data_IF_611843467996
#
_entry.id   IF_611843467996
#
_cell.length_a   1.000
_cell.length_b   1.000
_cell.length_c   1.000
_cell.angle_alpha   90.00
_cell.angle_beta   90.00
_cell.angle_gamma   90.00
#
_symmetry.space_group_name_H-M   'P 1'
#
loop_
_entity.id
_entity.type
_entity.pdbx_description
1 polymer ?
#
# COMPACT_ATOMS: atom_id res chain seq x y z
N UNK A 1 33.71 -51.60 28.11
CA UNK A 1 34.27 -50.94 27.29
C UNK A 1 32.80 -49.82 26.39
N UNK A 2 32.23 -48.85 27.43
CA UNK A 2 30.84 -47.98 27.02
C UNK A 2 31.04 -46.50 27.10
N UNK A 3 32.41 -46.15 27.14
CA UNK A 3 32.58 -44.27 27.52
C UNK A 3 33.33 -43.20 26.48
N UNK A 4 33.47 -44.49 25.33
CA UNK A 4 33.79 -43.87 24.35
C UNK A 4 32.86 -43.39 23.51
N UNK A 5 31.60 -43.91 23.39
CA UNK A 5 30.42 -43.53 22.53
C UNK A 5 29.88 -42.17 22.80
N UNK A 6 29.34 -42.25 24.14
CA UNK A 6 28.29 -41.34 25.27
C UNK A 6 29.30 -39.77 24.94
N UNK A 7 30.38 -39.58 25.39
CA UNK A 7 31.10 -38.49 24.54
C UNK A 7 31.76 -37.72 22.72
N UNK A 8 31.35 -38.58 22.52
CA UNK A 8 31.02 -38.23 20.49
C UNK A 8 29.36 -37.84 20.17
N UNK A 9 29.14 -38.33 20.82
CA UNK A 9 27.48 -38.14 20.76
C UNK A 9 26.99 -36.70 21.85
N UNK A 10 27.74 -36.45 22.62
CA UNK A 10 27.49 -35.46 23.37
C UNK A 10 28.20 -33.73 22.41
N UNK A 11 29.60 -34.11 22.16
CA UNK A 11 30.13 -33.11 21.10
C UNK A 11 29.74 -33.05 19.92
N UNK A 12 28.79 -33.71 19.10
CA UNK A 12 27.73 -33.84 17.95
C UNK A 12 27.01 -33.18 18.52
N UNK A 13 26.02 -32.93 19.15
CA UNK A 13 25.18 -32.33 20.09
C UNK A 13 25.16 -30.88 20.09
N UNK A 14 26.14 -31.00 20.33
CA UNK A 14 26.93 -29.25 20.84
C UNK A 14 27.16 -28.62 19.45
N UNK A 15 27.71 -29.34 18.84
CA UNK A 15 28.44 -28.53 17.75
C UNK A 15 27.31 -28.53 16.59
N UNK A 16 26.23 -28.89 16.57
CA UNK A 16 25.10 -29.11 15.86
C UNK A 16 23.85 -27.84 16.64
N UNK A 17 24.24 -27.43 17.62
CA UNK A 17 23.61 -26.43 18.73
C UNK A 17 24.09 -25.43 17.77
N UNK A 18 25.62 -25.17 18.11
CA UNK A 18 26.10 -24.08 17.54
C UNK A 18 26.04 -23.88 16.14
N UNK A 19 26.39 -25.00 15.73
CA UNK A 19 25.38 -24.39 13.93
C UNK A 19 24.07 -23.81 13.61
N UNK A 20 23.20 -24.74 14.42
CA UNK A 20 21.68 -23.79 14.69
C UNK A 20 21.71 -22.38 15.19
N UNK A 21 22.43 -22.17 16.29
CA UNK A 21 22.33 -20.63 16.69
C UNK A 21 23.07 -19.72 15.72
N UNK A 22 24.35 -20.04 15.07
CA UNK A 22 24.78 -19.46 14.21
C UNK A 22 23.40 -19.04 12.21
N UNK A 23 23.48 -19.88 12.27
CA UNK A 23 22.20 -19.70 10.86
C UNK A 23 20.54 -18.94 11.28
N UNK A 24 20.45 -19.48 12.93
CA UNK A 24 19.56 -18.72 12.87
C UNK A 24 19.55 -16.93 13.09
N UNK A 25 21.15 -16.44 13.48
CA UNK A 25 21.42 -15.22 13.94
C UNK A 25 21.79 -14.95 12.59
N UNK A 26 22.28 -15.64 11.40
CA UNK A 26 22.49 -14.70 9.65
C UNK A 26 21.32 -14.35 9.43
N UNK A 27 20.25 -15.34 9.37
CA UNK A 27 18.97 -15.46 8.84
C UNK A 27 18.21 -13.73 9.84
N UNK A 28 18.23 -14.02 11.15
CA UNK A 28 17.87 -13.29 11.47
C UNK A 28 18.41 -11.49 11.24
N UNK A 29 19.25 -11.38 10.58
CA UNK A 29 20.34 -10.32 10.19
C UNK A 29 19.72 -9.90 8.83
N UNK A 30 19.76 -11.11 8.12
CA UNK A 30 19.24 -10.73 6.79
C UNK A 30 17.44 -9.83 6.71
N UNK A 31 17.06 -10.77 7.39
CA UNK A 31 15.16 -10.37 7.52
C UNK A 31 14.98 -8.82 8.40
N UNK A 32 16.13 -8.42 9.24
CA UNK A 32 16.30 -7.36 9.89
C UNK A 32 17.02 -6.08 8.79
N UNK A 33 17.57 -6.69 8.09
CA UNK A 33 18.04 -5.69 7.09
C UNK A 33 17.08 -5.31 5.86
N UNK A 34 16.54 -6.67 5.39
CA UNK A 34 15.61 -5.97 4.41
C UNK A 34 14.20 -5.56 5.22
N UNK A 35 13.95 -5.59 6.30
CA UNK A 35 12.91 -5.03 6.91
C UNK A 35 13.43 -3.34 6.91
N UNK A 36 14.85 -3.41 7.11
CA UNK A 36 15.29 -1.69 7.26
C UNK A 36 15.27 -1.29 5.82
N UNK A 37 15.89 -1.79 5.28
CA UNK A 37 15.40 -1.36 3.55
C UNK A 37 14.23 -0.61 2.89
N UNK A 38 13.15 -1.79 3.37
CA UNK A 38 11.93 -1.64 2.95
C UNK A 38 11.43 -0.35 3.58
N UNK A 39 11.70 0.06 4.99
CA UNK A 39 11.52 1.34 6.03
C UNK A 39 11.63 2.27 5.06
N UNK A 40 12.89 2.19 5.02
CA UNK A 40 14.14 3.62 3.87
C UNK A 40 13.23 3.77 2.69
N UNK A 41 12.93 2.53 1.66
CA UNK A 41 12.34 3.05 0.41
C UNK A 41 11.18 3.72 0.58
N UNK A 42 10.28 3.75 1.52
CA UNK A 42 9.06 4.02 2.17
C UNK A 42 9.04 5.72 2.59
N UNK A 43 10.20 5.59 3.18
CA UNK A 43 10.53 6.86 4.04
C UNK A 43 11.30 8.29 2.97
N UNK A 44 11.89 7.31 1.83
CA UNK A 44 12.73 8.13 0.55
C UNK A 44 11.73 8.45 0.08
N UNK A 45 10.86 7.80 -0.16
CA UNK A 45 9.61 8.01 -1.25
C UNK A 45 8.65 9.15 -0.76
N UNK A 46 7.99 9.28 0.36
CA UNK A 46 7.67 10.04 1.63
C UNK A 46 8.37 11.66 1.80
N UNK A 47 9.54 11.73 1.58
CA UNK A 47 10.28 12.95 1.77
C UNK A 47 10.43 13.53 0.31
N UNK A 48 10.22 12.51 -0.87
CA UNK A 48 10.19 12.96 -1.78
C UNK A 48 8.64 13.32 -2.09
N UNK A 49 7.80 13.26 -1.81
CA UNK A 49 7.00 13.83 -2.14
C UNK A 49 6.15 14.76 -1.30
N UNK A 50 6.93 15.29 -0.04
CA UNK A 50 6.61 16.37 0.97
C UNK A 50 7.52 17.53 -0.11
N UNK A 51 8.63 16.99 -0.29
CA UNK A 51 9.64 17.87 -1.33
C UNK A 51 9.02 18.85 -2.57
N UNK A 52 8.35 17.54 -3.84
CA UNK A 52 7.44 17.89 -4.60
C UNK A 52 6.58 18.81 -4.10
N UNK A 53 6.13 18.55 -3.38
CA UNK A 53 4.79 19.50 -2.12
C UNK A 53 5.08 20.55 -2.10
N UNK A 54 6.18 21.08 -1.70
CA UNK A 54 7.25 21.72 -0.86
C UNK A 54 7.31 23.04 -1.99
N UNK A 55 7.89 22.47 -3.10
CA UNK A 55 8.67 23.45 -4.43
C UNK A 55 8.24 23.40 -6.00
N UNK A 56 7.17 22.67 -5.93
CA UNK A 56 6.87 21.89 -7.05
C UNK A 56 5.45 23.09 -7.51
N UNK A 57 5.57 24.08 -8.48
CA UNK A 57 4.14 24.59 -9.30
C UNK A 57 2.83 23.76 -9.46
N UNK A 58 3.38 22.96 -9.87
CA UNK A 58 2.02 21.66 -9.94
C UNK A 58 1.68 20.60 -8.62
N UNK A 59 1.97 21.69 -7.30
CA UNK A 59 1.73 21.29 -5.96
C UNK A 59 0.29 21.33 -6.14
N UNK A 60 -0.49 20.44 -5.25
CA UNK A 60 -1.98 20.67 -4.14
C UNK A 60 -1.94 21.99 -3.45
N UNK A 61 -0.91 21.74 -2.45
CA UNK A 61 -0.50 22.67 -1.49
C UNK A 61 -0.79 24.39 -1.89
N UNK A 62 -1.96 25.23 -1.62
CA UNK A 62 -2.03 26.59 -1.62
C UNK A 62 -1.37 27.13 -1.14
N UNK A 63 -0.29 26.70 0.21
CA UNK A 63 0.55 28.15 1.25
C UNK A 63 1.62 27.25 1.22
N UNK A 64 2.37 26.78 0.04
CA UNK A 64 3.53 26.04 0.07
C UNK A 64 5.00 26.27 1.49
N UNK A 65 4.73 27.59 1.09
CA UNK A 65 5.56 28.35 2.52
C UNK A 65 5.21 27.83 3.79
N UNK A 66 3.82 27.72 4.36
CA UNK A 66 3.77 27.49 5.70
C UNK A 66 3.37 26.17 5.71
N UNK A 67 3.71 24.80 4.54
CA UNK A 67 3.47 23.47 4.19
C UNK A 67 4.54 22.71 4.75
N UNK A 68 4.60 22.46 6.13
CA UNK A 68 5.67 21.34 6.53
C UNK A 68 5.98 19.96 5.90
N UNK A 69 4.87 18.93 6.47
CA UNK A 69 4.82 17.76 5.66
C UNK A 69 3.36 17.49 5.88
N UNK A 70 3.60 15.92 5.41
CA UNK A 70 1.95 15.58 5.20
C UNK A 70 1.93 14.49 6.58
N UNK A 71 1.16 14.31 7.03
CA UNK A 71 1.35 13.35 7.80
C UNK A 71 1.36 11.62 7.61
N UNK A 72 1.55 10.57 8.23
CA UNK A 72 1.68 9.06 7.69
C UNK A 72 1.69 8.70 9.34
N UNK A 73 0.60 6.99 9.07
CA UNK A 73 0.86 6.18 9.37
C UNK A 73 2.58 5.48 9.49
N UNK A 74 3.67 4.90 10.67
CA UNK A 74 4.52 4.28 10.05
C UNK A 74 4.44 3.49 9.20
N UNK A 75 5.72 2.63 8.58
CA UNK A 75 5.39 1.79 7.43
C UNK A 75 5.49 0.65 8.40
N UNK A 76 4.21 -0.02 8.17
CA UNK A 76 4.27 -1.89 8.01
C UNK A 76 3.98 -2.48 6.98
N UNK A 77 5.09 -3.59 7.11
CA UNK A 77 5.05 -4.68 6.19
C UNK A 77 3.74 -5.36 6.11
N UNK A 78 2.85 -5.73 7.04
CA UNK A 78 2.00 -6.08 7.13
C UNK A 78 0.99 -5.66 6.59
N UNK A 79 0.75 -4.61 6.19
CA UNK A 79 -0.16 -3.63 4.66
C UNK A 79 0.49 -3.71 3.54
N UNK A 80 1.66 -4.53 2.90
CA UNK A 80 2.44 -4.75 1.52
C UNK A 80 1.77 -6.38 1.21
N UNK A 81 0.73 -6.51 0.72
CA UNK A 81 -0.06 -7.72 0.75
C UNK A 81 -0.05 -8.07 -1.22
N UNK A 82 0.01 -9.43 -1.26
CA UNK A 82 0.00 -10.15 -3.01
C UNK A 82 -1.23 -10.92 -2.59
N UNK A 83 -2.12 -10.01 -3.28
CA UNK A 83 -3.36 -10.08 -4.01
C UNK A 83 -3.58 -11.21 -4.76
N UNK A 84 -4.56 -11.95 -4.68
CA UNK A 84 -5.03 -12.47 -6.16
C UNK A 84 -5.70 -11.28 -7.17
N UNK A 85 -5.30 -11.58 -8.26
CA UNK A 85 -5.83 -10.89 -9.00
C UNK A 85 -7.22 -11.34 -10.31
N UNK A 86 -7.91 -11.21 -10.29
CA UNK A 86 -9.29 -12.02 -11.19
C UNK A 86 -9.71 -11.38 -12.06
N UNK A 87 -9.40 -10.98 -13.34
CA UNK A 87 -9.98 -10.13 -14.65
C UNK A 87 -11.60 -10.47 -14.63
N UNK A 88 -12.24 -9.11 -14.72
CA UNK A 88 -13.34 -8.60 -15.34
C UNK A 88 -13.68 -9.05 -16.80
N UNK A 89 -14.19 -9.80 -16.90
CA UNK A 89 -14.35 -10.31 -17.98
C UNK A 89 -15.19 -9.42 -19.16
N UNK A 90 -16.51 -8.96 -17.95
CA UNK A 90 -17.93 -7.86 -18.52
C UNK A 90 -16.84 -6.51 -18.46
N UNK A 91 -16.54 -6.56 -19.66
CA UNK A 91 -15.91 -4.71 -19.70
C UNK A 91 -17.09 -3.61 -19.81
N UNK A 92 -17.73 -3.77 -19.10
CA UNK A 92 -18.77 -2.32 -18.94
C UNK A 92 -18.05 -1.18 -17.93
N UNK A 93 -18.08 -0.04 -18.85
CA UNK A 93 -17.56 0.97 -18.16
C UNK A 93 -18.36 1.21 -16.69
N UNK A 94 -17.94 1.86 -15.76
CA UNK A 94 -18.95 2.50 -14.59
C UNK A 94 -18.35 3.78 -14.59
N UNK A 95 -19.45 5.08 -14.14
CA UNK A 95 -19.41 5.79 -13.59
C UNK A 95 -18.84 6.44 -12.49
N UNK A 96 -17.22 6.70 -12.54
CA UNK A 96 -17.19 7.96 -10.85
C UNK A 96 -17.33 8.72 -10.85
N UNK A 97 -17.97 9.36 -10.14
CA UNK A 97 -18.55 10.73 -9.76
C UNK A 97 -17.46 11.36 -8.61
N UNK A 98 -16.95 12.81 -9.69
CA UNK A 98 -15.85 13.60 -8.90
C UNK A 98 -17.09 14.35 -7.51
N UNK A 99 -16.21 14.65 -6.47
CA UNK A 99 -16.45 15.89 -5.51
C UNK A 99 -17.39 17.03 -6.10
N UNK A 100 -16.91 17.48 -7.34
CA UNK A 100 -17.49 18.05 -7.78
C UNK A 100 -18.78 17.73 -8.76
N UNK A 101 -18.99 16.52 -8.89
CA UNK A 101 -20.10 16.29 -9.75
C UNK A 101 -19.88 15.70 -11.19
N UNK A 102 -18.44 16.08 -11.25
CA UNK A 102 -18.39 15.67 -12.27
C UNK A 102 -17.65 14.31 -12.76
N UNK A 103 -18.15 13.70 -14.27
CA UNK A 103 -18.94 11.97 -14.05
C UNK A 103 -17.27 11.87 -15.14
N UNK A 104 -16.48 10.79 -15.19
CA UNK A 104 -15.70 10.24 -15.00
C UNK A 104 -15.77 8.84 -15.58
N UNK A 105 -15.66 8.29 -17.00
CA UNK A 105 -15.63 6.83 -17.64
C UNK A 105 -14.70 5.75 -16.61
N UNK A 106 -14.83 5.22 -16.18
CA UNK A 106 -13.79 3.93 -15.46
C UNK A 106 -14.13 2.45 -16.31
N UNK A 107 -12.94 1.31 -16.35
CA UNK A 107 -13.31 0.34 -16.67
C UNK A 107 -13.27 -0.41 -14.99
N UNK A 108 -13.98 -1.36 -14.58
CA UNK A 108 -13.67 -2.37 -13.63
C UNK A 108 -12.78 -3.15 -14.29
N UNK A 109 -11.71 -3.28 -14.06
CA UNK A 109 -10.66 -4.02 -14.97
C UNK A 109 -10.27 -5.40 -14.30
N UNK A 110 -10.05 -5.85 -12.72
CA UNK A 110 -10.08 -6.83 -11.96
C UNK A 110 -10.65 -6.85 -10.23
N UNK A 111 -10.98 -8.19 -10.01
CA UNK A 111 -10.59 -7.75 -8.48
C UNK A 111 -9.52 -8.03 -7.90
N UNK A 112 -8.94 -7.23 -6.91
CA UNK A 112 -8.11 -8.09 -6.23
C UNK A 112 -8.69 -8.73 -4.66
N UNK A 113 -8.19 -10.23 -4.34
CA UNK A 113 -9.00 -10.47 -3.45
C UNK A 113 -7.55 -10.87 -2.64
N UNK A 114 -7.79 -10.59 -1.36
CA UNK A 114 -6.70 -10.56 -0.22
C UNK A 114 -7.45 -10.94 1.06
N UNK A 115 -5.91 -11.41 2.20
CA UNK A 115 -6.40 -11.42 3.19
C UNK A 115 -5.94 -10.19 3.99
N UNK A 116 -6.28 -9.45 5.00
CA UNK A 116 -6.14 -8.89 5.94
C UNK A 116 -6.42 -8.39 7.52
N UNK A 117 -5.26 -8.62 8.25
CA UNK A 117 -6.12 -8.83 9.90
C UNK A 117 -6.80 -10.20 10.11
N UNK A 118 -6.64 -11.16 9.39
CA UNK A 118 -7.68 -12.31 9.23
C UNK A 118 -8.95 -11.89 8.89
N UNK A 119 -9.29 -11.33 7.85
CA UNK A 119 -10.25 -10.90 7.02
C UNK A 119 -10.18 -10.75 5.91
N UNK A 120 -11.30 -11.88 4.90
CA UNK A 120 -10.83 -11.64 3.84
C UNK A 120 -11.55 -10.22 2.96
N UNK A 121 -10.65 -9.99 2.00
CA UNK A 121 -11.48 -8.52 1.51
C UNK A 121 -11.23 -8.54 0.15
N UNK A 122 -12.24 -7.90 -0.70
CA UNK A 122 -11.99 -7.26 -2.46
C UNK A 122 -12.19 -6.18 -2.80
N UNK A 123 -11.28 -5.60 -3.28
CA UNK A 123 -11.19 -4.14 -3.89
C UNK A 123 -11.18 -4.49 -5.69
N UNK A 124 -11.63 -3.47 -6.24
CA UNK A 124 -12.07 -3.36 -7.42
C UNK A 124 -11.01 -2.26 -8.21
N UNK A 125 -9.77 -2.71 -9.04
CA UNK A 125 -9.44 -2.01 -9.52
C UNK A 125 -9.59 -1.63 -11.31
N UNK A 126 -9.64 -0.06 -10.67
CA UNK A 126 -10.24 0.56 -12.43
C UNK A 126 -9.13 0.54 -12.91
N UNK A 127 -9.61 1.36 -14.40
CA UNK A 127 -8.78 2.15 -15.06
C UNK A 127 -8.96 2.93 -15.44
N UNK A 128 -8.91 4.21 -15.85
CA UNK A 128 -9.39 5.51 -16.74
C UNK A 128 -9.86 5.00 -18.10
N UNK A 129 -11.55 5.13 -18.69
CA UNK A 129 -11.23 4.79 -19.81
C UNK A 129 -10.75 6.05 -21.02
N UNK A 130 -10.73 7.27 -20.78
CA UNK A 130 -9.48 8.41 -21.65
C UNK A 130 -8.10 7.78 -21.61
N UNK A 131 -7.11 6.78 -21.25
CA UNK A 131 -5.93 6.57 -20.94
C UNK A 131 -6.06 5.34 -22.29
N UNK A 132 -4.47 5.63 -22.94
CA UNK A 132 -4.09 5.25 -24.09
C UNK A 132 -4.05 3.63 -23.75
N UNK A 133 -4.10 2.65 -24.24
CA UNK A 133 -3.43 1.42 -23.89
C UNK A 133 -2.29 1.01 -23.73
N UNK A 134 -1.50 1.71 -23.90
CA UNK A 134 -0.55 1.53 -23.62
C UNK A 134 0.36 1.72 -21.84
N UNK A 135 -0.51 3.20 -21.64
CA UNK A 135 -0.87 3.02 -20.56
C UNK A 135 -1.55 2.29 -19.23
N UNK A 136 -0.23 1.59 -17.99
CA UNK A 136 -0.59 0.85 -17.41
C UNK A 136 -0.73 0.92 -16.27
N UNK A 137 -1.28 2.44 -15.66
CA UNK A 137 -1.78 2.81 -14.36
C UNK A 137 -2.96 2.03 -14.21
N UNK A 138 -3.14 1.63 -12.94
CA UNK A 138 -4.08 1.16 -12.53
C UNK A 138 -4.51 2.00 -11.31
N UNK A 139 -5.83 2.26 -11.33
CA UNK A 139 -6.69 2.75 -10.24
C UNK A 139 -7.42 2.56 -8.80
N UNK A 140 -7.40 2.66 -7.36
CA UNK A 140 -7.52 1.51 -6.66
C UNK A 140 -7.92 2.32 -5.72
N UNK A 141 -9.09 3.61 -5.27
CA UNK A 141 -10.02 4.19 -4.61
C UNK A 141 -10.19 3.45 -3.49
N UNK A 142 -9.96 3.44 -2.43
CA UNK A 142 -10.64 2.64 -1.30
C UNK A 142 -11.73 3.72 -0.15
N UNK A 143 -12.42 2.79 0.78
CA UNK A 143 -12.57 3.47 1.85
C UNK A 143 -12.32 2.04 3.01
N UNK A 144 -12.27 2.48 4.20
CA UNK A 144 -11.58 1.67 5.47
C UNK A 144 -12.42 1.99 6.65
N UNK A 145 -11.99 1.61 7.57
CA UNK A 145 -12.38 1.56 9.16
C UNK A 145 -11.70 2.66 9.95
N UNK A 146 -10.62 3.47 8.94
CA UNK A 146 -9.75 5.00 9.53
C UNK A 146 -10.16 6.23 8.83
N UNK A 147 -11.12 5.98 8.10
CA UNK A 147 -12.04 7.02 7.76
C UNK A 147 -12.41 7.96 8.68
N UNK A 148 -12.63 9.23 8.60
CA UNK A 148 -12.80 10.22 9.47
C UNK A 148 -12.61 10.11 10.69
N UNK A 149 -11.76 9.11 11.21
CA UNK A 149 -10.62 9.33 12.67
C UNK A 149 -9.66 9.79 12.19
N UNK A 150 -8.52 8.67 11.76
CA UNK A 150 -7.11 8.84 11.12
C UNK A 150 -6.93 9.42 9.50
N UNK A 151 -8.01 9.00 9.18
CA UNK A 151 -7.43 9.57 8.08
C UNK A 151 -8.76 10.16 6.89
N UNK A 152 -8.62 10.81 5.97
CA UNK A 152 -9.63 11.49 5.42
C UNK A 152 -10.75 10.53 5.14
N UNK A 153 -12.42 10.94 5.27
CA UNK A 153 -13.41 10.89 5.44
C UNK A 153 -13.76 10.20 3.71
N UNK A 154 -13.49 10.99 3.01
CA UNK A 154 -13.92 10.57 1.41
C UNK A 154 -12.77 9.35 0.76
N UNK A 155 -12.31 9.08 1.42
CA UNK A 155 -11.56 7.77 1.21
C UNK A 155 -10.35 8.12 0.22
N UNK A 156 -9.36 7.24 0.22
CA UNK A 156 -7.70 7.26 0.01
C UNK A 156 -7.78 6.46 -1.90
N UNK A 157 -6.41 6.74 -2.14
CA UNK A 157 -6.15 5.95 -3.41
C UNK A 157 -4.78 5.04 -3.51
N UNK A 158 -4.63 4.38 -4.05
CA UNK A 158 -3.48 3.51 -4.47
C UNK A 158 -3.80 3.19 -5.96
N UNK A 159 -2.23 4.20 -6.56
CA UNK A 159 -2.06 4.10 -7.63
C UNK A 159 -0.96 2.24 -8.12
N UNK A 160 -1.76 1.61 -8.87
CA UNK A 160 -1.04 0.21 -9.32
C UNK A 160 -0.01 -0.03 -10.32
N UNK A 161 0.88 -0.97 -10.36
CA UNK A 161 1.24 -1.13 -11.66
C UNK A 161 1.03 -2.79 -11.46
N UNK A 162 0.31 -3.28 -12.77
CA UNK A 162 -0.03 -4.71 -12.56
C UNK A 162 0.58 -5.30 -14.13
N UNK A 163 1.90 -6.32 -13.82
CA UNK A 163 2.20 -6.67 -14.54
C UNK A 163 2.66 -8.49 -14.26
N UNK A 164 1.78 -8.66 -13.56
CA UNK A 164 1.60 -10.03 -13.59
C UNK A 164 0.05 -10.27 -13.32
N UNK A 165 -0.92 -11.42 -14.75
CA UNK A 165 -2.05 -11.87 -14.69
C UNK A 165 -3.26 -12.14 -13.50
N UNK A 166 -2.25 -12.91 -12.71
CA UNK A 166 -2.71 -13.26 -11.45
C UNK A 166 -2.46 -12.71 -10.05
N UNK A 167 -1.94 -12.02 -9.62
CA UNK A 167 -1.71 -11.28 -8.54
C UNK A 167 -1.31 -10.16 -8.77
N UNK A 168 -1.58 -9.04 -7.87
CA UNK A 168 -1.57 -7.79 -7.80
C UNK A 168 -0.45 -7.68 -6.06
N UNK A 169 0.24 -6.53 -6.54
CA UNK A 169 0.92 -6.05 -5.05
C UNK A 169 0.17 -5.00 -4.53
N UNK A 170 -0.55 -4.98 -3.34
CA UNK A 170 -1.35 -3.99 -2.58
C UNK A 170 -0.09 -3.91 -1.50
N UNK A 171 0.42 -2.41 -1.72
CA UNK A 171 1.08 -1.48 -0.38
C UNK A 171 0.52 -0.40 0.00
N UNK A 172 -0.36 -0.47 1.19
CA UNK A 172 -1.39 0.71 1.03
C UNK A 172 -0.04 1.15 2.29
N UNK A 173 1.00 1.23 2.69
CA UNK A 173 2.33 2.41 2.86
C UNK A 173 2.01 3.15 1.88
N UNK A 174 2.08 3.13 0.59
CA UNK A 174 1.32 4.25 -0.50
C UNK A 174 0.15 4.95 -0.57
N UNK A 175 -0.76 4.28 0.33
CA UNK A 175 -1.97 5.17 -0.14
C UNK A 175 -2.35 6.48 0.64
N UNK A 176 -2.64 7.81 -0.55
CA UNK A 176 -2.40 8.98 -0.21
C UNK A 176 -4.23 9.41 -0.11
N UNK A 177 -3.67 10.36 0.02
CA UNK A 177 -5.15 11.68 0.01
C UNK A 177 -5.00 11.70 -1.74
N UNK A 178 -6.56 11.99 -2.14
CA UNK A 178 -6.94 12.72 -2.89
C UNK A 178 -6.25 14.35 -3.02
N UNK A 179 -5.99 14.81 -4.38
CA UNK A 179 -5.70 16.19 -4.45
C UNK A 179 -6.78 17.18 -3.91
N UNK A 180 -8.09 17.07 -3.59
CA UNK A 180 -8.82 17.70 -2.99
C UNK A 180 -8.96 18.31 -1.98
N UNK A 181 -8.33 17.20 -1.22
CA UNK A 181 -7.93 17.26 0.55
C UNK A 181 -7.35 18.52 0.48
N UNK A 182 -6.26 19.02 0.24
CA UNK A 182 -4.97 19.78 0.25
C UNK A 182 -5.77 21.14 -0.70
N UNK A 183 -6.42 21.17 -1.75
CA UNK A 183 -6.77 22.18 -2.52
C UNK A 183 -8.23 21.71 -3.45
N UNK A 184 -9.35 22.44 -2.72
CA UNK A 184 -10.56 22.54 -3.40
C UNK A 184 -11.04 22.69 -4.66
N UNK A 185 -10.05 23.27 -5.35
CA UNK A 185 -10.30 23.12 -6.67
C UNK A 185 -9.31 22.13 -7.53
N UNK A 186 -9.18 21.25 -6.73
CA UNK A 186 -9.27 19.97 -7.61
C UNK A 186 -10.59 18.89 -7.33
N UNK A 187 -10.44 17.99 -8.72
CA UNK A 187 -12.11 17.69 -8.74
C UNK A 187 -11.19 15.96 -8.71
N UNK A 188 -11.80 15.07 -7.77
CA UNK A 188 -11.39 14.14 -7.16
C UNK A 188 -12.49 13.23 -7.53
N UNK A 189 -12.45 11.53 -7.85
CA UNK A 189 -12.91 10.44 -7.74
C UNK A 189 -13.64 10.14 -6.69
N UNK A 190 -14.77 9.86 -6.05
CA UNK A 190 -15.31 9.42 -5.08
C UNK A 190 -15.05 8.15 -5.17
N UNK A 191 -14.31 7.33 -4.19
CA UNK A 191 -14.05 5.79 -4.06
C UNK A 191 -15.85 5.10 -4.47
N UNK A 192 -15.88 4.46 -5.02
CA UNK A 192 -17.38 3.39 -5.03
C UNK A 192 -17.73 2.60 -3.61
N UNK A 193 -19.05 2.44 -3.59
CA UNK A 193 -19.31 1.81 -2.70
C UNK A 193 -18.75 0.13 -2.50
N UNK A 194 -18.92 -0.15 -3.24
CA UNK A 194 -18.20 -1.26 -3.61
C UNK A 194 -16.63 -1.40 -2.97
N UNK A 195 -15.49 -0.65 -3.37
CA UNK A 195 -14.25 -0.37 -2.33
C UNK A 195 -14.53 -0.18 -0.93
N UNK A 196 -14.99 -0.59 -0.19
CA UNK A 196 -15.12 0.19 1.17
C UNK A 196 -14.70 -1.22 1.68
N UNK A 197 -13.55 -1.41 2.53
CA UNK A 197 -13.18 -2.55 3.55
C UNK A 197 -14.10 -2.44 4.91
N UNK A 198 -13.82 -3.17 5.83
CA UNK A 198 -14.31 -3.67 6.48
C UNK A 198 -13.64 -3.92 7.59
N UNK A 199 -12.36 -3.66 7.67
CA UNK A 199 -10.59 -3.58 7.87
C UNK A 199 -9.98 -1.99 7.99
N UNK A 200 -9.48 -1.98 8.96
CA UNK A 200 -8.96 -0.72 9.22
C UNK A 200 -7.46 -0.80 8.53
N UNK A 201 -6.94 0.15 7.68
CA UNK A 201 -5.94 0.02 7.15
C UNK A 201 -5.04 1.16 7.68
N UNK A 202 -4.05 1.04 8.57
CA UNK A 202 -3.20 1.62 9.59
C UNK A 202 -1.87 1.95 8.47
N UNK A 203 -1.81 2.28 7.65
CA UNK A 203 -0.75 2.27 6.72
C UNK A 203 -0.92 3.81 5.81
N UNK A 204 0.00 4.37 5.25
CA UNK A 204 0.04 5.15 4.21
C UNK A 204 -0.76 6.62 4.37
N UNK A 205 -0.94 7.62 4.04
CA UNK A 205 -1.13 9.31 4.47
C UNK A 205 -2.66 9.25 5.37
N UNK A 206 -2.33 9.86 6.62
CA UNK A 206 -3.34 10.38 7.60
C UNK A 206 -4.11 11.60 7.15
N UNK A 207 -5.12 12.02 7.90
CA UNK A 207 -5.41 13.22 7.84
C UNK A 207 -4.83 14.22 7.89
N UNK A 208 -4.93 15.69 6.32
CA UNK A 208 -4.14 16.43 6.52
C UNK A 208 -4.71 17.76 7.43
N UNK A 209 -4.05 18.30 8.37
CA UNK A 209 -4.20 19.57 9.01
C UNK A 209 -3.18 20.66 8.74
N UNK A 210 -4.61 21.61 8.12
CA UNK A 210 -3.84 22.52 7.51
C UNK A 210 -3.24 23.62 8.66
#
# INVERSE_FOLDING_TARGET
MKVGSRNIQLKTIIVAGMIISVVVVIVSSIIGGLQDAYTQDILSYRKQKNEYFKTNKDSPIEDQISFQTLNYFEPNKEYRINAVLKLIKDSSFVTIVNNNAEKNKYWRYAQAIFEINKINDTLIIYRKASLKQEDLTYFLPFYDETNDKETYGGGRYLDLKIKDSNSVLLDFNFAFNPYCVYNHLFSCPVPPAENKLTSRIEAGEKVFNK
#
